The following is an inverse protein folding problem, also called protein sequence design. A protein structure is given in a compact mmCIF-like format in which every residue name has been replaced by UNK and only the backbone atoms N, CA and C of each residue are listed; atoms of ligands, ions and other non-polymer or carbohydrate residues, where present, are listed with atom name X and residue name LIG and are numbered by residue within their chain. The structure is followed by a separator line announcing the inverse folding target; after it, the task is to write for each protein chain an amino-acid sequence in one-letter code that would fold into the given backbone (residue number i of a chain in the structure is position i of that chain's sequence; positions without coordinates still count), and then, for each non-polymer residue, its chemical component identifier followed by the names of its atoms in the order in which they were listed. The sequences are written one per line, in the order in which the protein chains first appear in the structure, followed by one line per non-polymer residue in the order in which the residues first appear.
data_IF_930774372984
#
_entry.id   IF_930774372984
#
_cell.length_a   1.000
_cell.length_b   1.000
_cell.length_c   1.000
_cell.angle_alpha   90.00
_cell.angle_beta   90.00
_cell.angle_gamma   90.00
#
_symmetry.space_group_name_H-M   'P 1'
#
loop_
_entity.id
_entity.type
_entity.pdbx_description
1 polymer ?
#
# COMPACT_ATOMS: atom_id res chain seq x y z
N UNK A 1 -39.31 -5.76 -5.03
CA UNK A 1 -38.11 -4.87 -6.20
C UNK A 1 -38.44 -3.38 -5.72
N UNK A 2 -37.53 -2.39 -5.44
CA UNK A 2 -37.63 -1.06 -5.45
C UNK A 2 -36.05 -0.90 -5.11
N UNK A 3 -34.85 -0.94 -5.89
CA UNK A 3 -33.23 -0.89 -5.68
C UNK A 3 -33.28 0.86 -6.48
N UNK A 4 -33.78 1.53 -5.29
CA UNK A 4 -33.59 2.80 -5.38
C UNK A 4 -32.31 4.03 -6.26
N UNK A 5 -32.32 4.17 -7.68
CA UNK A 5 -32.06 5.33 -8.26
C UNK A 5 -30.00 5.82 -8.33
N UNK A 6 -29.69 5.82 -9.22
CA UNK A 6 -28.85 6.46 -8.98
C UNK A 6 -28.13 7.28 -8.39
N UNK A 7 -27.24 7.50 -7.59
CA UNK A 7 -26.14 8.71 -6.94
C UNK A 7 -25.05 8.94 -8.13
N UNK A 8 -25.74 9.77 -9.55
CA UNK A 8 -24.06 10.44 -9.97
C UNK A 8 -23.64 11.42 -8.95
N UNK A 9 -22.92 11.20 -8.10
CA UNK A 9 -21.66 12.28 -7.61
C UNK A 9 -20.99 11.32 -6.53
N UNK A 10 -19.77 11.06 -7.17
CA UNK A 10 -18.57 11.34 -6.47
C UNK A 10 -17.54 10.54 -7.18
N UNK A 11 -16.82 10.95 -8.11
CA UNK A 11 -15.91 10.94 -8.97
C UNK A 11 -14.94 11.84 -8.69
N UNK A 12 -14.47 12.07 -7.35
CA UNK A 12 -13.71 13.30 -6.31
C UNK A 12 -12.15 12.37 -5.84
N UNK A 13 -12.25 10.98 -5.92
CA UNK A 13 -11.19 10.50 -5.01
C UNK A 13 -10.35 9.22 -5.58
N UNK A 14 -11.17 8.89 -6.83
CA UNK A 14 -10.50 7.58 -7.80
C UNK A 14 -8.80 7.59 -7.58
N UNK A 15 -8.36 9.01 -7.84
CA UNK A 15 -6.82 8.94 -8.09
C UNK A 15 -6.23 8.35 -6.43
N UNK A 16 -6.54 8.83 -5.82
CA UNK A 16 -6.30 8.35 -4.53
C UNK A 16 -6.01 7.10 -3.99
N UNK A 17 -7.47 6.51 -4.25
CA UNK A 17 -7.23 5.27 -3.72
C UNK A 17 -6.54 4.31 -4.99
N UNK A 18 -6.36 4.38 -6.03
CA UNK A 18 -5.18 3.79 -6.86
C UNK A 18 -3.73 4.09 -6.27
N UNK A 19 -3.41 5.10 -6.08
CA UNK A 19 -2.04 5.41 -5.45
C UNK A 19 -2.24 4.57 -3.66
N UNK A 20 -3.10 4.55 -3.17
CA UNK A 20 -2.82 4.35 -1.85
C UNK A 20 -2.90 2.36 -2.24
N UNK A 21 -3.78 1.47 -3.13
CA UNK A 21 -3.93 0.67 -3.51
C UNK A 21 -2.25 0.27 -3.81
N UNK A 22 -1.72 0.73 -4.71
CA UNK A 22 -0.24 0.53 -5.03
C UNK A 22 0.70 0.20 -4.02
N UNK A 23 1.07 1.28 -2.90
CA UNK A 23 1.54 1.44 -1.67
C UNK A 23 1.40 0.07 -1.09
N UNK A 24 -0.23 -0.39 -1.08
CA UNK A 24 -0.72 -1.53 -0.61
C UNK A 24 0.32 -2.27 -0.95
N UNK A 25 0.15 -2.95 -2.48
CA UNK A 25 0.42 -4.05 -3.13
C UNK A 25 2.50 -3.91 -2.88
N UNK A 26 3.17 -2.88 -2.80
CA UNK A 26 4.07 -2.91 -2.57
C UNK A 26 4.60 -3.49 -1.27
N UNK A 27 3.80 -2.96 -0.59
CA UNK A 27 3.73 -3.76 1.20
C UNK A 27 3.35 -5.43 1.71
N UNK A 28 2.47 -5.62 0.17
CA UNK A 28 2.42 -7.02 0.80
C UNK A 28 3.68 -7.64 -0.06
N UNK A 29 3.76 -7.28 -1.56
CA UNK A 29 5.22 -7.92 -1.63
C UNK A 29 6.29 -7.72 -0.53
N UNK A 30 6.20 -7.07 0.07
CA UNK A 30 7.50 -6.85 0.80
C UNK A 30 7.32 -8.18 2.08
N UNK A 31 6.31 -8.36 2.76
CA UNK A 31 5.75 -9.17 3.31
C UNK A 31 5.94 -10.33 3.23
N UNK A 32 5.87 -10.88 1.64
CA UNK A 32 6.08 -12.48 0.91
C UNK A 32 7.46 -11.98 0.72
N UNK A 33 8.56 -11.40 0.12
CA UNK A 33 9.92 -11.55 0.82
C UNK A 33 10.30 -11.71 2.09
N UNK A 34 9.77 -10.94 3.02
CA UNK A 34 10.24 -11.31 4.91
C UNK A 34 10.27 -12.63 4.74
N UNK A 35 8.97 -13.14 4.73
CA UNK A 35 8.82 -15.16 4.63
C UNK A 35 9.77 -15.55 4.24
N UNK A 36 10.17 -14.91 3.04
CA UNK A 36 10.83 -15.97 2.51
C UNK A 36 12.08 -15.84 2.94
N UNK A 37 12.63 -15.06 3.48
CA UNK A 37 14.16 -14.50 3.76
C UNK A 37 14.65 -13.49 3.08
N UNK A 38 14.46 -12.94 2.16
CA UNK A 38 14.79 -12.12 1.37
C UNK A 38 14.73 -10.88 1.58
N UNK A 39 15.56 -10.21 2.29
CA UNK A 39 15.53 -9.04 3.28
C UNK A 39 15.98 -8.07 2.53
N UNK A 40 16.33 -7.71 1.77
CA UNK A 40 17.06 -6.27 0.46
C UNK A 40 16.11 -6.07 -0.26
N UNK A 41 15.23 -7.18 -0.56
CA UNK A 41 13.86 -7.37 -1.77
C UNK A 41 12.79 -6.77 -1.08
N UNK A 42 12.50 -7.00 0.54
CA UNK A 42 11.83 -6.65 0.77
C UNK A 42 12.09 -5.24 1.50
N UNK A 43 13.02 -4.60 2.00
CA UNK A 43 13.46 -3.20 2.24
C UNK A 43 13.58 -2.64 0.61
N UNK A 44 13.45 -2.81 -0.44
CA UNK A 44 13.43 -2.28 -1.80
C UNK A 44 11.79 -2.14 -1.55
N UNK A 45 11.01 -2.83 -1.61
CA UNK A 45 9.78 -2.87 -1.51
C UNK A 45 8.73 -2.05 -0.77
N UNK A 46 9.28 -2.18 0.54
CA UNK A 46 8.85 -1.23 1.89
C UNK A 46 9.49 0.20 1.62
N UNK A 47 10.28 0.56 0.69
CA UNK A 47 10.49 1.82 0.26
C UNK A 47 9.42 2.59 -1.05
N UNK A 48 9.22 1.66 -1.76
CA UNK A 48 8.84 1.80 -3.09
C UNK A 48 6.82 2.65 -2.37
N UNK A 49 6.94 1.55 -1.11
CA UNK A 49 5.24 1.82 -0.52
C UNK A 49 5.34 2.97 0.14
N UNK A 50 6.49 3.04 0.89
CA UNK A 50 7.07 4.29 1.77
C UNK A 50 6.91 6.04 0.90
N UNK A 51 7.76 5.47 -0.82
CA UNK A 51 7.58 7.02 -1.34
C UNK A 51 6.09 6.84 -1.92
N UNK A 52 5.64 5.76 -1.97
CA UNK A 52 3.92 6.49 -2.62
C UNK A 52 2.89 6.99 -1.68
N UNK A 53 2.94 6.37 -0.77
CA UNK A 53 2.27 6.76 0.69
C UNK A 53 2.60 7.07 1.94
N UNK A 54 3.61 8.26 2.05
CA UNK A 54 4.35 7.88 3.15
C UNK A 54 3.45 8.05 4.39
N UNK A 55 2.14 7.93 4.68
CA UNK A 55 0.90 8.09 5.76
C UNK A 55 1.23 6.30 5.98
N UNK A 56 1.65 5.15 5.37
CA UNK A 56 1.22 4.36 5.80
C UNK A 56 1.81 3.29 6.84
N UNK A 57 1.62 3.67 7.85
CA UNK A 57 1.90 3.47 9.10
C UNK A 57 2.71 1.78 9.19
N UNK A 58 1.76 0.81 8.40
CA UNK A 58 2.29 -0.27 8.54
C UNK A 58 3.73 -0.70 7.80
N UNK A 59 4.03 0.17 6.53
CA UNK A 59 4.93 0.41 5.92
C UNK A 59 6.64 0.83 6.72
N UNK A 60 6.35 1.45 7.79
CA UNK A 60 7.26 2.42 8.28
C UNK A 60 7.68 1.42 9.24
N UNK A 61 7.04 0.94 10.08
CA UNK A 61 6.94 -0.11 11.19
C UNK A 61 7.82 -1.27 10.26
N UNK A 62 7.80 -1.91 9.48
CA UNK A 62 8.70 -2.50 9.00
C UNK A 62 10.02 -2.04 8.55
N UNK A 63 9.78 -1.09 7.85
CA UNK A 63 11.31 -0.22 7.26
C UNK A 63 12.09 -0.53 7.81
N UNK A 64 11.49 0.50 9.86
CA UNK A 64 12.43 0.29 10.60
C UNK A 64 13.07 -0.69 11.19
N UNK A 65 12.27 -1.60 11.12
CA UNK A 65 12.70 -3.32 11.74
C UNK A 65 13.54 -4.02 10.89
N UNK A 66 13.41 -3.33 9.66
CA UNK A 66 14.74 -3.66 8.46
C UNK A 66 16.13 -2.75 8.36
N UNK A 67 15.43 -1.45 9.01
CA UNK A 67 17.14 -0.92 8.79
C UNK A 67 18.14 -1.61 10.06
N UNK A 68 19.04 -1.72 9.68
CA UNK A 68 20.36 -1.69 11.22
C UNK A 68 20.01 -0.86 12.20
#
# INVERSE_FOLDING_TARGET
EYFAVSLPEFLIFDDDYTLRNRAHCYYLMALGNIGLGKKEKAAEFLKEAAAIEPSHMMCRIYENAMTP
#
